data_IF_527353290418
#
_entry.id   IF_527353290418
#
_cell.length_a   1.000
_cell.length_b   1.000
_cell.length_c   1.000
_cell.angle_alpha   90.00
_cell.angle_beta   90.00
_cell.angle_gamma   90.00
#
_symmetry.space_group_name_H-M   'P 1'
#
loop_
_entity.id
_entity.type
_entity.pdbx_description
1 polymer ?
#
# COMPACT_ATOMS: atom_id res chain seq x y z
N UNK A 1 -35.12 33.72 1.79
CA UNK A 1 -34.36 34.50 3.13
C UNK A 1 -33.30 33.25 3.65
N UNK A 2 -32.34 32.97 3.92
CA UNK A 2 -31.40 33.59 4.23
C UNK A 2 -30.11 33.12 3.67
N UNK A 3 -29.11 34.36 2.92
CA UNK A 3 -27.83 33.72 2.75
C UNK A 3 -27.10 33.21 4.11
N UNK A 4 -26.07 32.63 3.83
CA UNK A 4 -24.70 32.58 4.12
C UNK A 4 -23.73 31.39 3.79
N UNK A 5 -22.67 32.44 3.19
CA UNK A 5 -21.19 32.31 2.71
C UNK A 5 -20.63 31.64 3.81
N UNK A 6 -19.61 30.40 3.99
CA UNK A 6 -18.02 30.98 4.07
C UNK A 6 -17.54 29.43 3.79
N UNK A 7 -16.32 30.00 2.57
CA UNK A 7 -15.17 29.44 2.72
C UNK A 7 -14.21 28.37 3.60
N UNK A 8 -13.62 27.52 3.07
CA UNK A 8 -12.44 26.50 3.55
C UNK A 8 -11.27 25.55 2.37
N UNK A 9 -11.17 26.64 2.24
CA UNK A 9 -9.87 26.27 1.06
C UNK A 9 -8.97 25.16 1.96
N UNK A 10 -8.67 24.06 1.67
CA UNK A 10 -7.37 23.54 1.97
C UNK A 10 -6.21 23.10 1.02
N UNK A 11 -5.16 23.64 0.85
CA UNK A 11 -4.10 23.08 0.15
C UNK A 11 -3.01 21.97 0.98
N UNK A 12 -2.61 21.38 0.20
CA UNK A 12 -1.29 20.62 0.46
C UNK A 12 -1.50 19.32 0.36
N UNK A 13 -0.16 18.43 -0.68
CA UNK A 13 1.20 18.58 -1.04
C UNK A 13 0.93 17.60 -2.33
N UNK A 14 1.35 18.65 -3.45
CA UNK A 14 2.29 18.06 -4.65
C UNK A 14 3.41 17.31 -3.93
N UNK A 15 3.87 15.98 -4.09
CA UNK A 15 5.17 15.51 -3.88
C UNK A 15 5.28 15.19 -5.23
N UNK A 16 5.65 15.52 -6.08
CA UNK A 16 6.45 14.97 -7.54
C UNK A 16 7.64 14.96 -7.25
N UNK A 17 8.01 13.47 -7.74
CA UNK A 17 9.16 12.59 -7.18
C UNK A 17 10.00 13.21 -8.53
N UNK A 18 11.22 14.15 -8.63
CA UNK A 18 11.62 14.11 -9.70
C UNK A 18 12.89 13.74 -9.76
N UNK A 19 12.37 12.92 -10.60
CA UNK A 19 14.02 11.55 -11.32
C UNK A 19 15.04 13.04 -12.15
N UNK A 20 15.75 13.18 -11.71
CA UNK A 20 16.49 14.32 -12.44
C UNK A 20 17.58 12.81 -13.86
N UNK A 21 17.58 13.65 -14.64
CA UNK A 21 17.96 12.60 -15.75
C UNK A 21 18.80 13.37 -16.00
N UNK A 22 20.25 14.18 -15.91
CA UNK A 22 21.16 14.61 -16.35
C UNK A 22 21.91 13.96 -17.47
N UNK A 23 21.38 15.01 -18.49
CA UNK A 23 21.76 14.62 -20.02
C UNK A 23 23.07 15.65 -20.60
N UNK A 24 24.62 15.26 -19.97
CA UNK A 24 25.67 16.12 -20.35
C UNK A 24 25.90 15.72 -22.18
N UNK A 25 25.13 16.97 -22.90
CA UNK A 25 26.01 17.17 -23.96
C UNK A 25 27.55 17.73 -24.10
N UNK A 26 28.09 17.14 -24.81
CA UNK A 26 29.67 17.22 -25.07
C UNK A 26 29.79 17.57 -26.63
N UNK A 27 30.75 19.17 -26.42
CA UNK A 27 30.68 19.41 -27.93
C UNK A 27 31.87 18.88 -28.79
N UNK A 28 31.69 18.92 -30.47
CA UNK A 28 32.04 17.70 -31.20
C UNK A 28 33.48 18.71 -30.79
N UNK A 29 35.27 17.87 -30.65
CA UNK A 29 36.06 18.13 -31.46
C UNK A 29 36.91 17.08 -31.77
N UNK A 30 37.54 17.32 -33.41
CA UNK A 30 37.91 15.99 -33.69
C UNK A 30 38.99 15.83 -33.56
N UNK A 31 39.25 14.71 -32.36
CA UNK A 31 40.55 13.88 -31.91
C UNK A 31 40.54 12.65 -32.63
N UNK A 32 42.15 12.08 -32.28
CA UNK A 32 42.19 10.98 -33.19
C UNK A 32 41.42 9.58 -32.54
N UNK A 33 41.25 8.47 -33.01
CA UNK A 33 40.93 7.40 -32.89
C UNK A 33 40.60 7.11 -31.39
N UNK A 34 39.81 7.29 -30.20
CA UNK A 34 39.73 6.74 -28.55
C UNK A 34 38.76 5.41 -29.02
N UNK A 35 39.59 4.06 -28.52
CA UNK A 35 39.08 3.15 -27.77
C UNK A 35 37.70 3.04 -28.13
N UNK A 36 36.55 1.84 -28.57
CA UNK A 36 35.54 1.61 -28.73
C UNK A 36 35.37 1.47 -26.94
N UNK A 37 33.83 2.36 -26.94
CA UNK A 37 33.54 1.80 -25.03
C UNK A 37 32.92 0.57 -24.96
N UNK A 38 33.63 0.63 -23.36
CA UNK A 38 33.18 -1.42 -22.80
C UNK A 38 31.57 -0.89 -22.88
N UNK A 39 31.51 -2.20 -23.58
CA UNK A 39 29.82 -2.65 -23.44
C UNK A 39 29.66 -3.36 -22.60
N UNK A 40 28.82 -2.76 -21.15
CA UNK A 40 28.11 -3.08 -20.18
C UNK A 40 28.30 -2.23 -18.45
N UNK A 41 27.79 -0.95 -18.44
CA UNK A 41 27.43 -0.38 -17.68
C UNK A 41 25.79 -0.27 -17.16
N UNK A 42 25.53 -1.34 -16.96
CA UNK A 42 24.12 -1.80 -16.13
C UNK A 42 23.37 -0.80 -15.52
N UNK A 43 22.81 0.00 -15.88
CA UNK A 43 22.34 1.51 -15.30
C UNK A 43 21.96 0.99 -13.91
N UNK A 44 22.57 1.28 -12.89
CA UNK A 44 22.38 1.39 -11.17
C UNK A 44 21.18 2.69 -11.21
N UNK A 45 19.99 2.30 -11.02
CA UNK A 45 19.48 3.11 -10.68
C UNK A 45 19.41 3.42 -9.01
N UNK A 46 19.44 4.39 -8.95
CA UNK A 46 19.57 4.37 -7.35
C UNK A 46 18.25 5.19 -6.67
N UNK A 47 17.69 4.20 -5.68
CA UNK A 47 16.47 5.03 -5.19
C UNK A 47 16.98 5.36 -3.73
N UNK A 48 17.27 5.97 -3.33
CA UNK A 48 16.99 6.45 -1.79
C UNK A 48 15.99 6.32 -1.06
N UNK A 49 16.11 5.00 -0.58
CA UNK A 49 14.75 4.98 0.56
C UNK A 49 14.67 5.81 1.71
N UNK A 50 14.33 6.63 1.89
CA UNK A 50 14.42 7.24 3.55
C UNK A 50 13.13 6.49 4.35
N UNK A 51 13.49 5.23 4.98
CA UNK A 51 13.28 4.55 6.20
C UNK A 51 13.12 5.46 7.60
N UNK A 52 13.44 6.59 7.80
CA UNK A 52 13.09 7.28 9.02
C UNK A 52 14.77 7.73 9.23
N UNK A 53 15.68 6.71 9.11
CA UNK A 53 16.96 6.87 9.84
C UNK A 53 17.99 6.53 8.95
N UNK A 54 17.96 5.79 8.07
CA UNK A 54 18.91 5.68 6.88
C UNK A 54 18.95 5.71 5.83
N UNK A 55 20.01 6.77 5.04
CA UNK A 55 19.42 6.74 3.22
C UNK A 55 20.34 5.62 2.74
N UNK A 56 19.33 4.71 2.13
CA UNK A 56 20.08 3.07 1.40
C UNK A 56 20.45 3.79 -0.20
N UNK A 57 21.12 3.09 -0.63
CA UNK A 57 21.59 2.85 -1.67
C UNK A 57 21.04 1.83 -2.53
N UNK A 58 20.03 1.06 -2.98
CA UNK A 58 19.76 0.14 -3.97
C UNK A 58 20.02 0.16 -5.01
N UNK A 59 20.71 -1.32 -5.66
CA UNK A 59 21.34 -1.44 -6.43
C UNK A 59 20.79 -2.32 -7.33
N UNK A 60 19.98 -3.18 -6.79
CA UNK A 60 18.64 -3.97 -7.82
C UNK A 60 17.88 -3.40 -8.94
N UNK A 61 17.99 -3.82 -10.06
CA UNK A 61 17.36 -2.69 -11.32
C UNK A 61 15.50 -3.02 -11.31
N UNK A 62 15.14 -4.67 -10.39
CA UNK A 62 14.20 -4.79 -10.45
C UNK A 62 13.51 -4.45 -9.33
N UNK A 63 13.89 -4.21 -8.07
CA UNK A 63 13.53 -3.47 -6.78
C UNK A 63 13.66 -2.11 -7.31
N UNK A 64 14.22 -1.34 -7.86
CA UNK A 64 14.38 0.43 -8.19
C UNK A 64 12.94 0.21 -9.30
N UNK A 65 12.79 -0.47 -10.24
CA UNK A 65 11.38 -0.50 -10.74
C UNK A 65 10.36 -0.30 -10.30
N UNK A 66 10.24 -1.41 -9.78
CA UNK A 66 9.12 -1.61 -8.39
C UNK A 66 8.79 -0.58 -8.13
N UNK A 67 9.38 0.12 -7.29
CA UNK A 67 9.67 0.92 -6.25
C UNK A 67 9.84 2.38 -7.10
N UNK A 68 9.97 2.66 -8.63
CA UNK A 68 9.09 3.30 -9.55
C UNK A 68 7.64 3.72 -9.37
N UNK A 69 6.35 3.06 -8.99
CA UNK A 69 5.57 3.35 -8.56
C UNK A 69 5.20 2.82 -7.12
N UNK A 70 4.56 3.78 -6.08
CA UNK A 70 4.44 3.88 -4.87
C UNK A 70 2.93 2.68 -4.68
N UNK A 71 1.93 2.94 -5.83
CA UNK A 71 1.26 1.96 -5.69
C UNK A 71 1.34 1.11 -5.43
N UNK A 72 2.33 0.15 -5.75
CA UNK A 72 2.75 -1.11 -6.29
C UNK A 72 3.92 -1.73 -5.43
N UNK A 73 4.95 -1.06 -4.83
CA UNK A 73 5.53 -1.46 -3.87
C UNK A 73 6.24 -0.29 -3.31
N UNK A 74 6.93 -0.56 -1.71
CA UNK A 74 7.70 0.32 -1.10
C UNK A 74 9.13 -0.67 -0.58
N UNK A 75 9.69 0.15 0.14
CA UNK A 75 10.86 -0.29 0.67
C UNK A 75 11.01 -0.36 2.58
N UNK A 76 11.21 -0.85 3.29
CA UNK A 76 11.55 -0.83 4.60
C UNK A 76 12.02 -1.61 5.27
N UNK A 77 13.60 -1.23 6.00
CA UNK A 77 13.98 -2.21 6.71
C UNK A 77 13.42 -3.24 7.50
N UNK A 78 14.18 -4.35 7.55
CA UNK A 78 13.61 -5.80 8.25
C UNK A 78 13.16 -5.16 9.64
N UNK A 79 13.58 -4.39 10.36
CA UNK A 79 13.65 -4.04 11.48
C UNK A 79 12.63 -3.28 11.86
N UNK A 80 12.50 -2.26 10.94
CA UNK A 80 11.22 -1.10 11.10
C UNK A 80 9.76 -2.18 10.70
N UNK A 81 10.34 -3.15 9.24
CA UNK A 81 9.01 -4.35 9.13
C UNK A 81 8.59 -5.05 10.62
N UNK A 82 9.52 -5.58 10.73
CA UNK A 82 9.44 -6.15 12.65
C UNK A 82 9.30 -5.44 13.30
N UNK A 83 8.85 -4.19 13.66
CA UNK A 83 8.92 -3.50 15.13
C UNK A 83 7.38 -2.73 14.62
N UNK A 84 7.18 -2.39 13.38
CA UNK A 84 5.95 -1.34 13.17
C UNK A 84 5.31 -1.26 12.26
N UNK A 85 5.78 -2.92 11.40
CA UNK A 85 4.66 -2.87 10.34
C UNK A 85 5.10 -1.83 9.25
N UNK A 86 4.26 -1.83 8.19
CA UNK A 86 4.23 -0.95 6.89
C UNK A 86 3.16 0.46 7.22
N UNK A 87 2.74 0.01 8.42
CA UNK A 87 1.15 1.54 9.11
C UNK A 87 0.79 1.71 7.64
N UNK A 88 0.80 3.51 7.50
CA UNK A 88 0.29 4.39 6.58
C UNK A 88 1.00 3.85 5.21
N UNK A 89 2.20 3.46 4.67
CA UNK A 89 2.64 2.82 3.55
C UNK A 89 1.92 1.81 3.15
N UNK A 90 1.19 1.06 3.61
CA UNK A 90 0.31 0.03 3.13
C UNK A 90 -1.01 0.44 2.89
N UNK A 91 -1.40 1.59 3.48
CA UNK A 91 -2.96 1.83 3.55
C UNK A 91 -3.58 1.89 2.52
N UNK A 92 -4.57 1.62 2.15
CA UNK A 92 -5.20 1.95 0.82
C UNK A 92 -4.26 0.99 -0.54
N UNK A 93 -3.72 0.32 0.05
CA UNK A 93 -2.63 -0.58 -1.48
C UNK A 93 -3.73 -2.63 -1.21
N UNK A 94 -3.77 -2.96 -2.57
CA UNK A 94 -4.07 -4.17 -2.45
C UNK A 94 -3.03 -5.07 -1.44
N UNK A 95 -3.39 -6.41 -0.77
CA UNK A 95 -2.90 -7.12 0.15
C UNK A 95 -2.10 -8.26 -0.38
N UNK A 96 -2.68 -8.57 -1.57
CA UNK A 96 -2.51 -10.01 -2.80
C UNK A 96 -1.62 -9.16 -3.81
N UNK A 97 -1.03 -8.33 -4.47
CA UNK A 97 -0.35 -7.45 -5.12
C UNK A 97 0.66 -6.67 -4.68
N UNK A 98 0.78 -5.86 -3.87
CA UNK A 98 1.41 -4.93 -3.67
C UNK A 98 2.57 -5.18 -2.35
N UNK A 99 3.77 -5.25 -2.76
CA UNK A 99 5.24 -5.83 -2.43
C UNK A 99 5.60 -4.50 -1.34
N UNK A 100 6.42 -5.21 -0.04
CA UNK A 100 6.82 -4.63 0.86
C UNK A 100 8.27 -5.17 1.04
N UNK A 101 9.33 -4.43 0.53
CA UNK A 101 10.47 -5.08 0.34
C UNK A 101 10.95 -4.56 1.19
N UNK A 102 12.23 -5.51 1.73
CA UNK A 102 13.23 -5.15 3.28
C UNK A 102 14.89 -5.38 2.46
N UNK A 103 14.98 -5.99 1.99
CA UNK A 103 16.27 -5.91 1.28
C UNK A 103 16.24 -5.91 -0.27
N UNK A 104 17.55 -5.22 -0.48
CA UNK A 104 17.94 -4.65 -2.08
C UNK A 104 18.17 -6.40 -2.99
N UNK A 105 16.87 -7.41 -3.11
CA UNK A 105 17.00 -8.44 -3.71
C UNK A 105 15.78 -8.52 -4.41
N UNK A 106 15.82 -9.14 -5.76
CA UNK A 106 13.97 -9.38 -6.40
C UNK A 106 13.46 -10.08 -5.65
N UNK A 107 13.85 -11.23 -4.83
CA UNK A 107 12.93 -11.85 -3.96
C UNK A 107 12.48 -10.92 -2.47
N UNK A 108 13.16 -10.67 -2.17
CA UNK A 108 13.48 -9.91 -0.69
C UNK A 108 12.33 -8.56 -0.55
N UNK A 109 10.57 -9.72 -1.00
CA UNK A 109 9.84 -8.27 -0.54
C UNK A 109 8.64 -9.51 -0.21
N UNK A 110 7.98 -9.13 0.64
CA UNK A 110 6.33 -9.50 1.33
C UNK A 110 5.25 -9.26 0.90
N UNK A 111 4.35 -9.91 0.64
CA UNK A 111 2.81 -9.62 0.58
C UNK A 111 2.25 -9.96 1.94
N UNK A 112 1.73 -8.93 1.98
CA UNK A 112 0.33 -8.74 3.56
C UNK A 112 -0.19 -9.53 3.36
N UNK A 113 -1.09 -10.38 2.46
CA UNK A 113 -1.84 -11.81 1.93
C UNK A 113 -0.87 -13.08 2.61
N UNK A 114 0.48 -12.99 2.17
CA UNK A 114 1.31 -14.03 2.71
C UNK A 114 1.33 -14.66 4.16
N UNK A 115 1.06 -13.82 5.35
CA UNK A 115 1.01 -14.22 6.90
C UNK A 115 -0.64 -13.60 7.09
N UNK A 116 -1.58 -13.50 6.53
CA UNK A 116 -2.54 -12.95 6.99
C UNK A 116 -3.03 -13.89 7.67
N UNK A 117 -3.99 -14.05 8.92
CA UNK A 117 -5.00 -14.64 9.47
C UNK A 117 -6.37 -14.25 9.30
N UNK A 118 -7.56 -15.16 9.83
CA UNK A 118 -8.92 -14.39 9.93
C UNK A 118 -9.11 -14.67 11.28
N UNK A 119 -9.38 -13.40 11.75
CA UNK A 119 -9.20 -12.75 13.16
C UNK A 119 -10.96 -12.38 13.86
N UNK A 120 -11.44 -12.78 13.00
CA UNK A 120 -13.55 -12.64 13.38
C UNK A 120 -13.98 -12.33 11.84
N UNK A 121 -15.29 -13.50 12.00
CA UNK A 121 -15.72 -13.94 11.29
C UNK A 121 -17.27 -13.82 11.49
N UNK A 122 -18.12 -12.93 10.64
CA UNK A 122 -19.73 -12.73 11.23
C UNK A 122 -20.42 -14.23 9.78
N UNK A 123 -21.03 -15.14 10.21
CA UNK A 123 -21.17 -16.11 9.47
C UNK A 123 -22.72 -16.35 9.89
N UNK A 124 -23.89 -16.57 8.61
CA UNK A 124 -25.03 -16.45 8.85
C UNK A 124 -24.88 -17.91 7.44
N UNK A 125 -26.07 -18.53 6.91
CA UNK A 125 -26.15 -19.62 6.22
C UNK A 125 -25.90 -18.85 4.84
N UNK A 126 -26.23 -17.98 4.73
CA UNK A 126 -26.21 -16.82 3.50
C UNK A 126 -24.59 -16.21 3.13
N UNK A 127 -24.14 -15.62 4.11
CA UNK A 127 -23.25 -14.46 3.97
C UNK A 127 -22.11 -14.99 5.05
N UNK A 128 -20.53 -15.06 4.80
CA UNK A 128 -19.95 -15.30 5.20
C UNK A 128 -18.59 -13.96 5.19
N UNK A 129 -18.56 -13.07 5.75
CA UNK A 129 -17.40 -12.08 6.26
C UNK A 129 -16.48 -11.81 7.06
N UNK A 130 -15.68 -11.76 7.00
CA UNK A 130 -14.08 -11.96 7.65
C UNK A 130 -13.10 -10.79 7.54
N UNK A 131 -13.02 -10.37 8.78
CA UNK A 131 -11.77 -9.61 8.44
C UNK A 131 -10.22 -10.47 8.81
N UNK A 132 -9.22 -10.03 7.93
CA UNK A 132 -7.94 -11.03 7.46
C UNK A 132 -7.14 -9.61 8.38
N UNK A 133 -5.93 -10.35 9.24
CA UNK A 133 -5.27 -9.37 9.51
C UNK A 133 -3.79 -10.17 8.93
N UNK A 134 -2.53 -9.36 8.74
CA UNK A 134 -1.24 -9.21 8.50
C UNK A 134 -0.90 -9.23 9.86
N UNK A 135 0.23 -9.83 11.04
CA UNK A 135 1.08 -9.49 12.14
C UNK A 135 1.99 -8.58 11.62
N UNK A 136 2.83 -9.21 10.57
CA UNK A 136 4.18 -8.70 9.89
C UNK A 136 3.71 -7.32 9.46
N UNK A 137 2.67 -6.86 8.15
CA UNK A 137 2.25 -5.66 8.12
C UNK A 137 1.77 -4.50 9.01
N UNK A 138 1.03 -5.54 10.06
CA UNK A 138 0.05 -4.53 10.75
C UNK A 138 -1.21 -3.85 10.13
N UNK A 139 -1.49 -4.57 9.19
CA UNK A 139 -2.90 -4.46 8.38
C UNK A 139 -3.91 -5.14 8.63
N UNK A 140 -4.79 -4.70 8.09
CA UNK A 140 -6.42 -5.41 8.39
C UNK A 140 -7.32 -5.01 6.65
N UNK A 141 -7.99 -5.84 6.25
CA UNK A 141 -8.96 -5.79 5.51
C UNK A 141 -9.81 -6.60 5.32
N UNK A 142 -11.48 -6.67 4.84
CA UNK A 142 -12.29 -7.15 4.69
C UNK A 142 -12.15 -8.55 3.68
N UNK A 143 -12.61 -10.00 3.96
CA UNK A 143 -12.91 -10.64 2.93
C UNK A 143 -13.90 -11.46 2.98
N UNK A 144 -14.82 -11.52 2.09
CA UNK A 144 -16.11 -12.34 1.76
C UNK A 144 -16.04 -13.70 1.23
N UNK A 145 -16.36 -14.55 1.09
CA UNK A 145 -16.86 -15.85 0.54
C UNK A 145 -18.43 -15.96 -0.19
N UNK A 146 -18.74 -15.11 -0.37
CA UNK A 146 -19.89 -14.54 -0.66
C UNK A 146 -19.96 -13.99 -2.47
N UNK A 147 -20.52 -15.10 -3.04
CA UNK A 147 -20.05 -14.67 -4.47
C UNK A 147 -21.32 -13.81 -5.11
N UNK A 148 -22.49 -13.72 -4.83
CA UNK A 148 -23.65 -13.01 -5.05
C UNK A 148 -22.74 -11.35 -5.23
N UNK A 149 -23.64 -10.38 -6.09
CA UNK A 149 -23.38 -8.82 -6.05
C UNK A 149 -23.70 -8.28 -4.75
N UNK A 150 -22.94 -7.67 -4.32
CA UNK A 150 -22.47 -7.50 -2.71
C UNK A 150 -21.37 -5.77 -2.77
N UNK A 151 -21.77 -5.12 -1.58
CA UNK A 151 -20.58 -4.62 -1.53
C UNK A 151 -19.89 -4.77 -0.21
N UNK A 152 -18.21 -5.12 -0.14
CA UNK A 152 -17.87 -5.89 1.15
C UNK A 152 -16.89 -4.00 1.53
N UNK A 153 -16.94 -3.87 2.75
CA UNK A 153 -16.19 -2.65 3.27
C UNK A 153 -15.60 -3.40 4.66
N UNK A 154 -14.24 -2.19 4.96
CA UNK A 154 -13.64 -2.49 5.68
C UNK A 154 -13.80 -0.74 6.38
N UNK A 155 -14.58 -0.74 8.15
CA UNK A 155 -14.24 0.13 8.31
C UNK A 155 -12.87 0.08 9.57
N UNK A 156 -12.44 1.60 9.59
CA UNK A 156 -11.27 1.33 10.90
C UNK A 156 -11.60 3.27 11.53
N UNK A 157 -11.34 2.79 12.70
CA UNK A 157 -11.39 4.05 13.51
C UNK A 157 -10.21 4.13 14.87
N UNK A 158 -10.02 5.03 15.19
CA UNK A 158 -8.81 5.22 16.65
C UNK A 158 -9.61 4.47 17.75
N UNK A 159 -8.64 3.71 18.72
CA UNK A 159 -9.32 3.70 19.87
C UNK A 159 -9.82 4.20 20.91
N UNK A 160 -9.98 5.28 20.70
CA UNK A 160 -11.07 5.67 21.19
C UNK A 160 -12.44 5.87 20.85
N UNK A 161 -12.83 4.96 19.67
CA UNK A 161 -14.09 4.88 18.93
C UNK A 161 -14.44 5.57 18.12
N UNK A 162 -13.87 6.85 17.34
CA UNK A 162 -13.50 7.68 16.96
C UNK A 162 -13.39 6.91 15.08
N UNK A 163 -14.12 7.15 14.11
CA UNK A 163 -13.95 6.86 12.92
C UNK A 163 -12.55 7.40 12.12
N UNK A 164 -12.35 6.52 11.57
CA UNK A 164 -11.07 7.33 10.58
C UNK A 164 -11.57 7.07 9.20
N UNK A 165 -11.65 5.82 8.52
CA UNK A 165 -12.01 5.57 7.47
C UNK A 165 -13.02 4.38 6.90
N UNK A 166 -13.64 4.60 5.69
CA UNK A 166 -13.94 3.17 4.94
C UNK A 166 -13.82 3.06 4.03
N UNK A 167 -13.25 2.05 3.38
CA UNK A 167 -12.95 1.68 2.19
C UNK A 167 -14.18 0.60 1.44
N UNK A 168 -14.77 0.50 0.48
CA UNK A 168 -15.98 0.05 -0.22
C UNK A 168 -15.25 -1.00 -0.95
N UNK A 169 -15.69 -2.16 -1.66
CA UNK A 169 -15.26 -2.73 -2.90
C UNK A 169 -16.79 -3.72 -3.47
N UNK A 170 -16.65 -3.35 -4.72
CA UNK A 170 -18.38 -4.23 -5.38
C UNK A 170 -17.55 -5.22 -5.97
N UNK A 171 -18.46 -6.47 -5.96
CA UNK A 171 -17.81 -7.47 -6.64
C UNK A 171 -16.31 -8.26 -5.97
N UNK A 172 -15.54 -7.57 -4.47
CA UNK A 172 -14.63 -7.96 -4.37
C UNK A 172 -14.58 -9.22 -3.31
N UNK A 173 -13.09 -10.24 -3.38
CA UNK A 173 -13.33 -10.90 -2.28
C UNK A 173 -12.54 -10.63 -1.64
N UNK A 174 -12.40 -9.99 -1.36
CA UNK A 174 -11.54 -8.68 -0.75
C UNK A 174 -11.38 -7.03 -0.73
N UNK A 175 -11.06 -6.32 0.43
CA UNK A 175 -10.88 -5.21 0.36
C UNK A 175 -9.44 -4.37 0.21
N UNK A 176 -8.90 -3.62 -0.49
CA UNK A 176 -7.87 -2.95 -0.09
C UNK A 176 -7.27 -3.05 1.53
N UNK A 177 -5.93 -2.82 1.60
CA UNK A 177 -5.67 -2.88 3.23
C UNK A 177 -5.74 -1.40 4.42
N UNK A 178 -6.00 -1.67 4.96
CA UNK A 178 -5.85 -0.68 6.53
C UNK A 178 -4.99 -1.01 7.10
N UNK A 179 -4.17 0.32 7.57
CA UNK A 179 -3.35 0.20 8.74
C UNK A 179 -4.33 -0.20 9.95
N UNK A 180 -3.64 -1.21 10.74
CA UNK A 180 -4.44 -1.60 12.25
C UNK A 180 -3.25 -1.22 13.45
N UNK A 181 -2.42 -0.52 13.02
CA UNK A 181 -1.54 -0.07 13.99
C UNK A 181 -1.96 0.84 14.99
N UNK A 182 -2.78 0.42 16.17
CA UNK A 182 -2.91 1.22 16.91
C UNK A 182 -4.05 1.74 16.79
N UNK A 183 -4.87 0.64 16.21
CA UNK A 183 -6.56 1.49 15.29
C UNK A 183 -7.15 0.27 15.59
N UNK A 184 -8.28 -0.15 15.40
CA UNK A 184 -9.41 -1.22 15.11
C UNK A 184 -10.03 -0.92 13.65
N UNK A 185 -9.98 -2.15 13.52
CA UNK A 185 -10.79 -2.74 12.08
C UNK A 185 -12.40 -3.58 12.40
N UNK A 186 -12.94 -3.11 11.11
CA UNK A 186 -14.13 -4.28 11.26
C UNK A 186 -14.38 -4.77 9.89
N UNK A 187 -14.87 -5.76 9.21
CA UNK A 187 -15.30 -6.38 8.14
C UNK A 187 -16.74 -6.03 8.03
N UNK A 188 -17.42 -5.57 6.67
CA UNK A 188 -19.09 -5.50 7.02
C UNK A 188 -19.27 -5.92 5.38
N UNK A 189 -20.46 -6.02 4.99
CA UNK A 189 -21.11 -6.70 3.98
C UNK A 189 -22.24 -6.19 3.80
N UNK A 190 -23.31 -5.61 2.42
CA UNK A 190 -24.29 -5.18 2.30
C UNK A 190 -24.62 -6.06 0.75
N UNK A 191 -25.37 -7.15 1.54
CA UNK A 191 -25.84 -7.93 -0.01
C UNK A 191 -26.59 -7.12 -0.63
N UNK A 192 -26.97 -7.24 -2.08
CA UNK A 192 -27.83 -6.51 -2.68
C UNK A 192 -29.37 -6.67 -2.55
N UNK A 193 -30.08 -5.94 -2.76
CA UNK A 193 -31.75 -6.22 -2.30
C UNK A 193 -31.84 -5.90 -0.81
N UNK A 194 -33.08 -5.62 -0.18
CA UNK A 194 -33.59 -5.54 0.93
C UNK A 194 -32.57 -6.08 2.18
N UNK A 195 -31.81 -6.17 2.29
CA UNK A 195 -30.57 -6.93 3.56
C UNK A 195 -30.17 -5.83 4.32
N UNK A 196 -30.06 -5.83 5.41
CA UNK A 196 -29.24 -5.48 6.39
C UNK A 196 -27.74 -4.88 6.36
N UNK A 197 -26.83 -4.33 6.58
CA UNK A 197 -25.51 -4.13 6.93
C UNK A 197 -24.84 -5.13 7.97
N UNK A 198 -24.44 -6.42 7.51
CA UNK A 198 -23.57 -7.47 8.40
C UNK A 198 -22.36 -6.89 8.57
N UNK A 199 -21.97 -6.98 9.98
CA UNK A 199 -20.21 -6.45 9.88
C UNK A 199 -19.80 -7.90 11.26
N UNK A 200 -18.57 -7.73 11.11
CA UNK A 200 -17.71 -8.64 12.55
C UNK A 200 -17.90 -7.85 13.45
N UNK A 201 -17.62 -7.62 15.09
CA UNK A 201 -16.76 -6.99 16.10
C UNK A 201 -15.80 -6.07 15.26
N UNK A 202 -15.35 -5.39 16.44
CA UNK A 202 -13.67 -4.85 16.36
C UNK A 202 -12.80 -5.26 16.37
N UNK A 203 -12.16 -5.68 15.27
CA UNK A 203 -10.81 -6.75 15.59
C UNK A 203 -9.86 -5.30 16.44
#
# INVERSE_FOLDING_TARGET
MKDRSTVGLKLARLAAAAAMLTTALVGVGAGPAVAAPDSAQKPTATAAVDDGFTKRTLRNPEVVSALADPDQAIFISAGTLATYGCRSLCDYKDPASFRVFYDDCSNCYYKCADDAVDKLKHQDPVISIMIRYSPRCRTAWAKSNYSANSYIKADSRYLSGSHRTTVTEYVGNYTVMLDDADLQARACVQPSGPYDLYCTGWY
#
